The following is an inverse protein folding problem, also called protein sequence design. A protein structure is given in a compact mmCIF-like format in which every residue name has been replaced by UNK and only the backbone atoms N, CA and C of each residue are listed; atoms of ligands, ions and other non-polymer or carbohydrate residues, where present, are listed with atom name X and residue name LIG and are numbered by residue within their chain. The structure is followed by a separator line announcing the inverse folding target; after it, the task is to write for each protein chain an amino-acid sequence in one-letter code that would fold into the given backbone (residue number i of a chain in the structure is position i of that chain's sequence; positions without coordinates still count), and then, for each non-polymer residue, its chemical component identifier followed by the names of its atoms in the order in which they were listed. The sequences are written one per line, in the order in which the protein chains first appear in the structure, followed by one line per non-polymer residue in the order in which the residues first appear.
data_IF_615977152445
#
_entry.id   IF_615977152445
#
_cell.length_a   1.000
_cell.length_b   1.000
_cell.length_c   1.000
_cell.angle_alpha   90.00
_cell.angle_beta   90.00
_cell.angle_gamma   90.00
#
_symmetry.space_group_name_H-M   'P 1'
#
loop_
_entity.id
_entity.type
_entity.pdbx_description
1 polymer ?
#
# COMPACT_ATOMS: atom_id res chain seq x y z
N UNK A 1 -1.58 39.12 68.13
CA UNK A 1 -2.07 37.88 68.39
C UNK A 1 -1.95 37.70 66.64
N UNK A 2 -1.06 37.11 66.41
CA UNK A 2 -1.57 36.68 64.67
C UNK A 2 -1.96 35.53 64.01
N UNK A 3 -2.77 35.12 63.68
CA UNK A 3 -3.74 33.85 63.43
C UNK A 3 -3.09 33.07 62.05
N UNK A 4 -2.01 32.76 62.00
CA UNK A 4 -1.49 31.86 60.19
C UNK A 4 -2.80 31.21 59.97
N UNK A 5 -3.50 31.25 58.94
CA UNK A 5 -4.16 30.14 58.47
C UNK A 5 -3.41 29.59 57.27
N UNK A 6 -3.67 27.69 57.60
CA UNK A 6 -2.96 27.04 56.36
C UNK A 6 -3.89 26.97 55.76
N UNK A 7 -3.27 27.16 54.42
CA UNK A 7 -4.33 26.62 53.50
C UNK A 7 -3.46 25.39 52.69
N UNK A 8 -4.31 24.23 52.83
CA UNK A 8 -4.21 23.15 52.67
C UNK A 8 -4.63 22.64 50.91
N UNK A 9 -3.30 22.78 50.10
CA UNK A 9 -3.71 22.58 48.97
C UNK A 9 -3.49 21.08 48.16
N UNK A 10 -4.97 20.82 47.87
CA UNK A 10 -5.03 19.09 47.54
C UNK A 10 -4.59 18.92 46.53
N UNK A 11 -3.75 18.38 46.09
CA UNK A 11 -3.45 18.08 44.36
C UNK A 11 -4.09 16.23 44.35
N UNK A 12 -4.93 16.47 43.28
CA UNK A 12 -5.44 15.67 42.96
C UNK A 12 -4.67 14.66 41.66
N UNK A 13 -4.15 13.80 42.01
CA UNK A 13 -3.49 13.30 41.16
C UNK A 13 -4.76 12.36 39.91
N UNK A 14 -4.80 13.21 38.77
CA UNK A 14 -5.48 11.99 38.04
C UNK A 14 -4.67 11.06 37.37
N UNK A 15 -4.75 9.62 37.83
CA UNK A 15 -4.65 8.99 37.20
C UNK A 15 -4.84 8.34 35.61
N UNK A 16 -4.77 8.94 34.86
CA UNK A 16 -4.83 8.38 33.42
C UNK A 16 -4.87 6.99 33.06
N UNK A 17 -5.68 6.05 33.35
CA UNK A 17 -5.84 4.81 32.74
C UNK A 17 -5.87 4.92 31.56
N UNK A 18 -4.58 4.62 31.10
CA UNK A 18 -4.19 3.90 29.33
C UNK A 18 -4.96 2.52 29.96
N UNK A 19 -6.21 2.46 29.20
CA UNK A 19 -6.82 1.18 28.41
C UNK A 19 -5.87 0.95 27.20
N UNK A 20 -5.38 -0.51 27.46
CA UNK A 20 -4.95 -1.29 26.22
C UNK A 20 -5.68 -1.27 24.82
N UNK A 21 -5.23 -0.59 23.94
CA UNK A 21 -5.38 -0.45 22.69
C UNK A 21 -5.12 -1.70 22.26
N UNK A 22 -6.32 -2.98 22.62
CA UNK A 22 -6.12 -4.12 21.51
C UNK A 22 -6.10 -3.97 19.98
N UNK A 23 -5.41 -3.35 19.43
CA UNK A 23 -5.73 -3.96 17.74
C UNK A 23 -6.14 -5.29 17.70
N UNK A 24 -7.19 -5.58 17.57
CA UNK A 24 -7.76 -6.63 17.12
C UNK A 24 -6.80 -6.91 15.57
N UNK A 25 -6.13 -7.84 15.71
CA UNK A 25 -5.17 -8.58 15.14
C UNK A 25 -6.51 -9.20 13.57
N UNK A 26 -6.72 -8.97 12.48
CA UNK A 26 -7.81 -9.44 11.86
C UNK A 26 -7.41 -10.76 11.49
N UNK A 27 -8.17 -11.24 11.80
CA UNK A 27 -8.36 -13.29 11.56
C UNK A 27 -7.87 -13.51 9.99
N UNK A 28 -6.64 -13.59 9.73
CA UNK A 28 -5.68 -14.31 8.64
C UNK A 28 -6.72 -15.29 8.18
N UNK A 29 -7.11 -15.06 6.78
CA UNK A 29 -8.06 -15.68 5.89
C UNK A 29 -6.89 -16.22 4.81
N UNK A 30 -7.60 -17.69 4.21
CA UNK A 30 -6.93 -18.29 3.14
C UNK A 30 -7.78 -18.58 2.50
N UNK A 31 -7.90 -17.78 1.30
CA UNK A 31 -9.54 -17.92 0.26
C UNK A 31 -9.87 -19.26 0.04
N UNK A 32 -10.99 -19.62 0.02
CA UNK A 32 -11.63 -21.09 -0.42
C UNK A 32 -12.18 -20.75 -1.76
N UNK A 33 -12.80 -19.40 -1.81
CA UNK A 33 -13.42 -19.04 -3.32
C UNK A 33 -13.59 -17.45 -3.48
N UNK A 34 -13.39 -17.24 -4.56
CA UNK A 34 -13.51 -15.57 -4.93
C UNK A 34 -14.29 -15.31 -4.14
N UNK A 35 -13.63 -14.08 -3.33
CA UNK A 35 -14.01 -12.41 -2.87
C UNK A 35 -14.17 -11.57 -3.92
N UNK A 36 -15.25 -11.25 -4.16
CA UNK A 36 -15.64 -9.68 -4.90
C UNK A 36 -15.96 -8.69 -4.05
N UNK A 37 -14.87 -7.64 -3.33
CA UNK A 37 -15.41 -6.69 -2.14
C UNK A 37 -15.89 -5.47 -3.30
N UNK A 38 -16.08 -5.16 -4.04
CA UNK A 38 -16.27 -4.19 -4.62
C UNK A 38 -17.86 -4.77 -5.26
N UNK A 39 -18.36 -5.71 -5.26
CA UNK A 39 -20.18 -5.99 -5.52
C UNK A 39 -20.48 -5.55 -4.29
N UNK A 40 -20.27 -5.33 -3.45
CA UNK A 40 -20.72 -4.66 -2.63
C UNK A 40 -21.15 -2.94 -2.71
N UNK A 41 -22.22 -2.78 -1.45
CA UNK A 41 -22.92 -1.27 -2.55
C UNK A 41 -22.07 -0.33 -1.54
N UNK A 42 -21.11 -0.38 -0.42
CA UNK A 42 -20.48 0.05 0.65
C UNK A 42 -19.11 -0.44 0.63
N UNK A 43 -18.55 0.74 1.32
CA UNK A 43 -17.06 0.25 1.68
C UNK A 43 -17.16 -0.29 3.39
N UNK A 44 -18.19 -1.02 3.42
CA UNK A 44 -18.44 -1.65 4.99
C UNK A 44 -16.99 -2.66 4.81
N UNK A 45 -16.50 -3.38 4.33
CA UNK A 45 -15.40 -4.99 4.08
C UNK A 45 -14.02 -3.76 4.15
N UNK A 46 -14.16 -2.62 4.28
CA UNK A 46 -12.41 -2.04 4.41
C UNK A 46 -12.66 -1.09 5.69
N UNK A 47 -11.51 -0.50 5.92
CA UNK A 47 -11.44 0.29 6.75
C UNK A 47 -10.02 1.74 6.10
N UNK A 48 -10.54 2.76 6.42
CA UNK A 48 -10.07 4.19 5.73
C UNK A 48 -8.98 4.36 6.64
N UNK A 49 -7.63 4.68 6.28
CA UNK A 49 -7.20 5.69 6.84
C UNK A 49 -6.08 6.85 6.02
N UNK A 50 -6.36 8.06 6.53
CA UNK A 50 -6.17 9.12 5.96
C UNK A 50 -4.98 10.01 6.82
N UNK A 51 -4.06 10.64 6.11
CA UNK A 51 -3.16 11.63 6.77
C UNK A 51 -3.58 12.50 7.48
N UNK A 52 -4.35 13.78 7.34
CA UNK A 52 -5.03 14.50 8.00
C UNK A 52 -6.27 13.92 9.18
N UNK A 53 -6.95 13.60 8.43
CA UNK A 53 -8.02 12.79 9.41
C UNK A 53 -8.18 11.49 10.01
N UNK A 54 -7.05 10.63 10.02
CA UNK A 54 -6.52 9.55 10.66
C UNK A 54 -8.30 8.75 9.67
N UNK A 55 -8.51 7.89 10.84
CA UNK A 55 -9.94 7.42 10.36
C UNK A 55 -11.37 7.46 9.63
N UNK A 56 -11.53 8.84 9.78
CA UNK A 56 -12.58 9.43 8.91
C UNK A 56 -11.77 10.17 7.89
N UNK A 57 -13.32 9.71 6.77
CA UNK A 57 -13.11 10.49 5.48
C UNK A 57 -14.29 11.51 4.87
N UNK A 58 -14.18 12.92 5.71
CA UNK A 58 -15.35 14.03 5.44
C UNK A 58 -14.85 14.13 4.00
N UNK A 59 -14.50 14.38 3.22
CA UNK A 59 -14.11 14.50 1.59
C UNK A 59 -14.33 13.52 1.01
N UNK A 60 -14.67 12.94 1.08
CA UNK A 60 -15.17 11.44 0.25
C UNK A 60 -14.12 10.81 -1.20
N UNK A 61 -12.83 10.91 -0.05
CA UNK A 61 -11.73 10.42 -0.91
C UNK A 61 -11.77 8.73 -1.83
N UNK A 62 -12.39 8.35 -1.10
CA UNK A 62 -12.95 7.09 -0.99
C UNK A 62 -14.81 6.52 -1.31
N UNK A 63 -14.56 6.67 -2.40
CA UNK A 63 -16.40 6.95 -2.93
C UNK A 63 -16.65 4.93 -3.76
N UNK A 64 -17.46 4.19 -3.75
CA UNK A 64 -17.87 3.40 -4.48
C UNK A 64 -18.95 3.33 -5.16
N UNK A 65 -19.05 3.57 -6.46
CA UNK A 65 -19.74 3.46 -6.84
C UNK A 65 -19.84 2.57 -8.49
N UNK A 66 -21.26 1.89 -8.63
CA UNK A 66 -21.54 0.68 -9.84
C UNK A 66 -20.01 -0.24 -9.70
N UNK A 67 -19.81 -0.47 -8.73
CA UNK A 67 -18.25 -1.43 -8.23
C UNK A 67 -17.33 -0.48 -8.56
N UNK A 68 -17.36 0.66 -9.10
CA UNK A 68 -15.95 1.14 -9.31
C UNK A 68 -15.69 2.50 -8.12
N UNK A 69 -14.51 1.95 -7.34
CA UNK A 69 -13.74 2.66 -6.55
C UNK A 69 -13.13 3.70 -6.83
N UNK A 70 -13.63 5.08 -6.65
CA UNK A 70 -12.47 6.20 -6.57
C UNK A 70 -11.10 6.37 -5.43
N UNK A 71 -10.45 6.52 -5.97
CA UNK A 71 -9.42 7.13 -4.96
C UNK A 71 -9.41 8.72 -5.62
N UNK A 72 -9.32 9.54 -4.57
CA UNK A 72 -9.42 10.95 -4.87
C UNK A 72 -8.05 11.42 -4.65
N UNK A 73 -7.79 12.69 -4.97
CA UNK A 73 -6.79 13.74 -4.31
C UNK A 73 -6.32 14.32 -3.77
N UNK A 74 -7.47 14.30 -2.35
CA UNK A 74 -8.29 15.53 -1.66
C UNK A 74 -7.19 15.28 -0.48
N UNK A 75 -6.21 13.93 0.00
CA UNK A 75 -5.88 13.57 1.02
C UNK A 75 -4.71 12.20 0.89
N UNK A 76 -3.92 11.96 1.32
CA UNK A 76 -2.82 10.78 1.34
C UNK A 76 -3.58 9.97 1.92
N UNK A 77 -3.48 8.43 1.99
CA UNK A 77 -3.45 7.51 2.78
C UNK A 77 -4.00 6.42 1.88
N UNK A 78 -5.10 5.52 2.79
CA UNK A 78 -5.20 4.37 2.06
C UNK A 78 -6.63 3.70 2.66
N UNK A 79 -7.14 2.79 2.03
CA UNK A 79 -9.03 2.07 2.05
C UNK A 79 -7.85 0.54 1.99
N UNK A 80 -8.32 -0.10 3.79
CA UNK A 80 -7.39 -0.91 3.79
C UNK A 80 -8.76 -2.25 3.91
N UNK A 81 -8.71 -3.54 3.59
CA UNK A 81 -9.52 -4.87 3.61
C UNK A 81 -9.76 -4.73 4.91
N UNK A 82 -10.70 -4.78 5.89
CA UNK A 82 -11.15 -5.68 6.81
C UNK A 82 -10.59 -6.93 7.77
N UNK A 83 -10.03 -7.69 6.59
CA UNK A 83 -9.63 -8.94 6.61
C UNK A 83 -8.11 -8.78 6.53
N UNK A 84 -7.18 -9.56 7.02
CA UNK A 84 -6.23 -10.03 6.54
C UNK A 84 -5.78 -11.15 5.54
N UNK A 85 -5.43 -11.56 4.74
CA UNK A 85 -4.89 -12.95 4.00
C UNK A 85 -3.53 -13.17 3.97
N UNK A 86 -3.46 -14.49 3.46
CA UNK A 86 -2.42 -15.08 2.89
C UNK A 86 -2.89 -16.02 2.08
N UNK A 87 -1.62 -16.68 1.20
CA UNK A 87 -1.57 -17.65 0.29
C UNK A 87 -2.84 -17.28 -0.95
N UNK A 88 -2.69 -16.42 -1.81
CA UNK A 88 -4.31 -15.91 -2.16
C UNK A 88 -3.81 -15.07 -3.64
N UNK A 89 -4.10 -15.02 -4.59
CA UNK A 89 -4.18 -14.21 -5.80
C UNK A 89 -5.14 -13.53 -5.83
N UNK A 90 -4.65 -12.31 -5.64
CA UNK A 90 -5.08 -10.60 -6.03
C UNK A 90 -5.38 -10.53 -7.08
N UNK A 91 -6.37 -9.96 -7.76
CA UNK A 91 -6.58 -9.00 -9.43
C UNK A 91 -7.52 -7.83 -8.69
N UNK A 92 -7.11 -7.29 -9.47
CA UNK A 92 -7.75 -5.20 -9.81
C UNK A 92 -7.08 -4.87 -11.45
N UNK A 93 -8.24 -4.05 -11.51
CA UNK A 93 -8.00 -2.99 -12.90
C UNK A 93 -7.81 -1.88 -12.21
N UNK A 94 -7.10 -0.71 -12.29
CA UNK A 94 -6.93 0.71 -12.29
C UNK A 94 -7.03 1.20 -13.50
N UNK A 95 -7.44 2.64 -13.37
CA UNK A 95 -7.44 4.06 -14.49
C UNK A 95 -7.20 4.89 -13.49
N UNK A 96 -6.05 5.88 -14.43
CA UNK A 96 -6.09 6.88 -13.98
C UNK A 96 -7.04 8.36 -14.46
N UNK A 97 -7.92 8.98 -13.28
CA UNK A 97 -8.67 10.03 -13.31
C UNK A 97 -8.09 11.04 -13.58
N UNK A 98 -8.84 12.07 -13.45
CA UNK A 98 -8.26 13.67 -13.87
C UNK A 98 -6.90 13.80 -13.09
N UNK A 99 -6.33 14.85 -13.45
CA UNK A 99 -4.89 15.82 -12.98
C UNK A 99 -5.28 17.18 -12.91
N UNK A 100 -4.95 17.47 -11.38
CA UNK A 100 -4.60 18.65 -11.11
C UNK A 100 -3.46 19.52 -12.16
N UNK A 101 -4.00 20.34 -12.96
CA UNK A 101 -2.73 20.79 -13.98
C UNK A 101 -1.86 21.82 -13.48
N UNK A 102 -1.67 22.30 -12.31
CA UNK A 102 -0.57 22.53 -11.32
C UNK A 102 0.39 21.69 -11.14
N UNK A 103 -0.01 20.49 -10.88
CA UNK A 103 0.93 19.02 -10.58
C UNK A 103 2.05 18.54 -11.43
N UNK A 104 3.34 18.58 -10.72
CA UNK A 104 4.58 17.89 -11.32
C UNK A 104 5.04 16.92 -11.24
N UNK A 105 3.90 16.36 -10.27
CA UNK A 105 4.43 15.21 -10.67
C UNK A 105 4.46 14.03 -11.18
N UNK A 106 4.60 13.09 -11.61
CA UNK A 106 4.05 11.75 -12.27
C UNK A 106 3.09 11.39 -11.32
N UNK A 107 2.08 11.04 -11.75
CA UNK A 107 0.86 9.58 -11.23
C UNK A 107 0.87 9.11 -10.66
N UNK A 108 0.56 8.75 -9.14
CA UNK A 108 1.30 8.30 -8.07
C UNK A 108 -0.12 7.45 -7.37
N UNK A 109 -0.23 5.80 -6.92
CA UNK A 109 -0.92 5.10 -6.37
C UNK A 109 0.04 3.80 -6.31
N UNK A 110 -0.58 3.18 -5.43
CA UNK A 110 -0.44 1.70 -4.96
C UNK A 110 -0.95 0.61 -4.43
N UNK A 111 -0.97 -0.80 -4.68
CA UNK A 111 -1.32 -1.22 -4.36
C UNK A 111 -0.52 -2.47 -2.75
N UNK A 112 -0.64 -2.03 -1.37
CA UNK A 112 0.13 -2.38 -0.49
C UNK A 112 -0.37 -3.57 -0.08
N UNK A 113 0.35 -4.88 -0.39
CA UNK A 113 0.23 -6.51 0.29
C UNK A 113 0.61 -6.36 1.81
N UNK A 114 -0.03 -7.39 2.70
CA UNK A 114 0.41 -8.20 3.87
C UNK A 114 0.38 -6.57 4.60
N UNK A 115 -0.46 -5.99 4.99
CA UNK A 115 -0.33 -4.67 5.72
C UNK A 115 -0.46 -5.56 6.95
N UNK A 116 0.06 -4.38 7.89
CA UNK A 116 0.23 -5.27 9.42
C UNK A 116 0.72 -4.13 10.39
N UNK A 117 0.56 -3.94 11.77
CA UNK A 117 1.07 -2.74 12.24
C UNK A 117 0.25 -1.88 12.42
N UNK A 118 0.23 -0.90 13.21
CA UNK A 118 -0.97 0.45 13.24
C UNK A 118 -0.60 1.41 11.95
N UNK A 119 -1.89 1.83 11.94
CA UNK A 119 -2.24 2.92 10.79
C UNK A 119 -1.17 4.01 10.76
N UNK A 120 -0.66 4.63 9.96
CA UNK A 120 0.14 5.73 9.91
C UNK A 120 1.86 5.28 10.40
N UNK A 121 1.63 3.88 10.78
CA UNK A 121 3.17 4.13 11.37
C UNK A 121 4.47 4.35 10.63
N UNK A 122 3.80 4.92 9.31
CA UNK A 122 5.16 5.42 7.73
C UNK A 122 4.52 6.95 7.75
N UNK A 123 5.52 7.72 8.27
CA UNK A 123 5.17 8.90 8.26
C UNK A 123 4.07 9.60 7.86
N UNK A 124 3.12 8.97 9.28
CA UNK A 124 1.88 9.45 9.32
C UNK A 124 0.48 8.91 8.52
N UNK A 125 1.20 7.84 7.31
CA UNK A 125 0.35 7.96 6.18
C UNK A 125 0.30 6.33 5.63
N UNK A 126 1.24 5.73 6.15
CA UNK A 126 1.29 4.31 5.32
C UNK A 126 1.31 3.20 6.73
N UNK A 127 1.00 2.31 6.64
CA UNK A 127 1.47 1.09 7.69
C UNK A 127 2.44 -0.07 6.87
N UNK A 128 3.24 -0.86 7.76
CA UNK A 128 4.31 -1.29 7.27
C UNK A 128 3.49 -2.69 6.25
N UNK A 129 4.19 -2.95 5.01
CA UNK A 129 3.23 -3.69 3.81
C UNK A 129 5.05 -3.64 2.75
N UNK A 130 4.00 -4.30 1.85
CA UNK A 130 5.12 -4.64 0.17
C UNK A 130 4.30 -3.84 -0.24
N UNK A 131 4.48 -3.23 -0.91
CA UNK A 131 4.01 -2.29 -2.16
C UNK A 131 3.97 -3.03 -3.62
N UNK A 132 3.30 -2.87 -4.48
CA UNK A 132 3.28 -3.32 -5.86
C UNK A 132 2.91 -1.90 -6.45
N UNK A 133 3.96 -1.09 -6.89
CA UNK A 133 3.77 0.19 -7.05
C UNK A 133 3.18 0.37 -8.66
N UNK A 134 2.32 1.60 -8.09
CA UNK A 134 2.11 1.39 -9.45
C UNK A 134 1.93 3.13 -10.38
N UNK A 135 2.95 4.00 -9.92
CA UNK A 135 3.63 5.56 -10.02
C UNK A 135 3.62 5.05 -11.86
N UNK A 136 3.28 6.02 -12.56
CA UNK A 136 3.53 5.93 -14.09
C UNK A 136 5.05 5.97 -14.27
N UNK A 137 5.10 4.67 -15.34
CA UNK A 137 6.46 4.47 -15.82
C UNK A 137 7.04 3.54 -14.49
N UNK A 138 6.79 2.83 -13.37
CA UNK A 138 7.03 2.32 -12.37
C UNK A 138 6.10 1.31 -11.94
N UNK A 139 5.31 0.74 -12.46
CA UNK A 139 4.37 0.05 -12.78
C UNK A 139 4.68 -1.29 -11.97
N UNK A 140 4.18 -2.06 -11.34
CA UNK A 140 4.74 -3.45 -10.74
C UNK A 140 6.05 -3.41 -9.99
N UNK A 141 7.16 -2.18 -9.63
CA UNK A 141 8.28 -2.01 -8.60
C UNK A 141 7.89 -2.45 -7.39
N UNK A 142 8.66 -3.36 -6.84
CA UNK A 142 8.46 -3.53 -5.58
C UNK A 142 9.12 -2.85 -4.29
N UNK A 143 8.18 -2.03 -3.57
CA UNK A 143 8.97 -1.20 -2.37
C UNK A 143 8.43 -2.08 -1.10
N UNK A 144 9.65 -2.10 0.14
CA UNK A 144 8.72 -2.40 1.49
C UNK A 144 8.86 -1.32 2.03
N UNK A 145 8.03 -1.04 2.79
CA UNK A 145 7.37 0.29 3.79
C UNK A 145 7.55 -0.77 5.09
N UNK A 146 8.37 0.30 6.00
CA UNK A 146 8.62 -0.03 7.17
C UNK A 146 7.80 1.38 7.99
N UNK A 147 7.14 0.73 8.83
CA UNK A 147 6.19 1.40 9.53
C UNK A 147 7.50 1.49 10.94
N UNK A 148 7.43 2.65 11.72
CA UNK A 148 8.17 3.20 13.07
C UNK A 148 7.43 2.50 13.97
N UNK A 149 7.52 2.47 15.36
CA UNK A 149 7.41 2.21 16.75
C UNK A 149 7.28 3.59 17.35
N UNK A 150 7.20 3.56 18.26
CA UNK A 150 7.18 4.70 19.52
C UNK A 150 8.56 5.19 19.87
N UNK A 151 9.10 3.99 20.26
CA UNK A 151 10.57 3.55 20.77
C UNK A 151 11.66 4.34 20.24
N UNK A 152 11.05 4.37 18.62
CA UNK A 152 11.71 5.22 17.22
C UNK A 152 12.53 4.06 16.74
N UNK A 153 12.19 2.37 16.94
CA UNK A 153 12.70 1.04 15.97
C UNK A 153 11.58 1.24 15.16
N UNK A 154 12.20 0.30 13.70
CA UNK A 154 10.75 -0.15 12.60
C UNK A 154 10.07 -1.04 13.25
N UNK A 155 9.10 -1.53 12.26
CA UNK A 155 8.59 -3.13 12.74
C UNK A 155 8.93 -3.97 11.87
N UNK A 156 8.88 -4.98 11.87
CA UNK A 156 9.63 -6.27 11.44
C UNK A 156 9.48 -6.02 9.31
N UNK A 157 10.29 -6.20 9.12
CA UNK A 157 9.99 -6.25 6.90
C UNK A 157 11.45 -6.66 6.68
N UNK A 158 11.14 -7.89 5.46
CA UNK A 158 11.99 -8.03 4.95
C UNK A 158 11.20 -8.45 3.05
N UNK A 159 11.98 -8.36 2.23
CA UNK A 159 12.33 -9.12 0.97
C UNK A 159 13.17 -9.43 0.02
N UNK A 160 13.36 -10.32 -0.71
CA UNK A 160 14.72 -10.93 -0.65
C UNK A 160 13.81 -10.86 -2.42
N UNK A 161 14.70 -10.50 -3.73
CA UNK A 161 14.57 -10.56 -4.90
C UNK A 161 15.57 -11.33 -5.91
N UNK A 162 15.17 -12.11 -7.16
CA UNK A 162 16.69 -12.28 -7.41
C UNK A 162 17.12 -11.02 -8.46
N UNK A 163 17.87 -10.27 -8.70
CA UNK A 163 18.42 -9.31 -8.82
C UNK A 163 19.67 -9.18 -10.19
N UNK A 164 19.63 -7.93 -11.08
CA UNK A 164 20.32 -7.67 -11.50
C UNK A 164 20.84 -5.95 -11.40
N UNK A 165 22.12 -5.26 -11.55
CA UNK A 165 22.51 -3.90 -11.70
C UNK A 165 22.26 -3.44 -13.24
N UNK A 166 21.54 -2.36 -13.06
CA UNK A 166 21.00 -1.96 -14.55
C UNK A 166 22.54 -1.29 -15.22
N UNK A 167 22.12 -0.88 -16.43
CA UNK A 167 23.57 0.30 -16.70
C UNK A 167 23.11 1.79 -16.10
N UNK A 168 22.12 2.10 -15.91
CA UNK A 168 21.55 3.63 -14.84
C UNK A 168 21.93 3.19 -13.47
N UNK A 169 22.45 1.84 -13.02
CA UNK A 169 22.74 1.87 -11.46
C UNK A 169 21.61 1.14 -10.96
N UNK A 170 20.16 1.02 -10.94
CA UNK A 170 19.17 0.86 -10.54
C UNK A 170 19.26 -0.87 -10.61
N UNK A 171 18.79 -1.62 -8.84
CA UNK A 171 18.83 -2.58 -8.79
C UNK A 171 17.23 -3.21 -9.25
N UNK A 172 17.23 -3.90 -10.56
CA UNK A 172 16.45 -5.04 -11.46
C UNK A 172 15.62 -5.96 -10.96
N UNK A 173 14.84 -6.59 -10.95
CA UNK A 173 14.59 -7.86 -11.11
C UNK A 173 15.03 -8.27 -12.33
N UNK A 174 15.21 -9.51 -12.23
CA UNK A 174 16.01 -10.61 -13.16
C UNK A 174 15.63 -12.06 -12.72
N UNK A 175 14.87 -12.78 -13.20
CA UNK A 175 14.56 -14.36 -12.97
C UNK A 175 15.44 -15.22 -12.29
N UNK A 176 16.99 -14.83 -13.33
CA UNK A 176 18.03 -15.53 -13.23
C UNK A 176 19.10 -14.74 -12.53
N UNK A 177 18.76 -13.60 -12.01
CA UNK A 177 20.08 -12.56 -11.33
C UNK A 177 20.16 -13.14 -10.10
N UNK A 178 21.10 -12.32 -9.31
CA UNK A 178 21.78 -12.63 -7.80
C UNK A 178 20.49 -12.50 -6.75
N UNK A 179 20.66 -13.49 -6.28
CA UNK A 179 19.54 -13.17 -4.91
C UNK A 179 20.34 -11.56 -4.05
N UNK A 180 19.30 -11.40 -4.53
CA UNK A 180 19.52 -9.86 -3.10
C UNK A 180 18.14 -9.36 -2.38
N UNK A 181 18.83 -8.85 -0.88
CA UNK A 181 18.02 -8.72 0.10
C UNK A 181 17.66 -7.12 -0.01
N UNK A 182 16.39 -6.78 -0.06
CA UNK A 182 16.30 -5.16 0.08
C UNK A 182 16.84 -4.67 1.32
N UNK A 183 17.46 -3.26 0.60
CA UNK A 183 18.06 -2.47 1.48
C UNK A 183 17.88 -0.69 1.71
N UNK A 184 16.16 -0.87 1.09
CA UNK A 184 15.87 0.44 0.96
C UNK A 184 15.94 1.20 -0.67
N UNK A 185 16.10 0.57 -1.43
CA UNK A 185 16.18 0.71 -3.01
C UNK A 185 15.10 -0.11 -3.32
N UNK A 186 14.22 0.21 -4.06
CA UNK A 186 13.00 -0.34 -4.73
C UNK A 186 13.28 -1.42 -5.69
N UNK A 187 12.98 -2.61 -6.15
CA UNK A 187 13.43 -3.69 -7.11
C UNK A 187 12.66 -3.15 -8.59
N UNK A 188 13.25 -2.50 -9.35
CA UNK A 188 12.63 -2.32 -10.79
C UNK A 188 12.49 -3.47 -11.72
N UNK A 189 11.22 -3.12 -12.72
CA UNK A 189 11.32 -4.11 -13.42
C UNK A 189 12.34 -3.88 -14.30
N UNK A 190 13.02 -5.25 -14.75
CA UNK A 190 14.01 -5.42 -15.88
C UNK A 190 13.96 -4.95 -16.89
N UNK A 191 13.10 -4.90 -17.71
CA UNK A 191 12.97 -4.69 -18.89
C UNK A 191 12.31 -2.87 -18.98
N UNK A 192 12.32 -2.40 -17.63
CA UNK A 192 12.58 -1.12 -17.19
C UNK A 192 13.28 -0.03 -18.17
N UNK A 193 13.47 1.37 -18.90
CA UNK A 193 14.31 1.83 -19.45
C UNK A 193 15.20 2.00 -18.78
N UNK A 194 16.39 1.64 -19.24
CA UNK A 194 17.74 2.59 -18.81
C UNK A 194 17.52 4.00 -18.91
N UNK A 195 17.83 4.90 -17.71
CA UNK A 195 17.51 6.04 -17.24
C UNK A 195 16.36 7.00 -17.71
N UNK A 196 15.20 5.64 -16.94
CA UNK A 196 14.07 6.31 -17.07
C UNK A 196 14.11 7.55 -16.33
N UNK A 197 13.46 8.46 -16.70
CA UNK A 197 12.95 9.87 -16.10
C UNK A 197 11.30 9.83 -15.81
N UNK A 198 11.31 10.37 -14.80
CA UNK A 198 9.75 10.39 -14.29
C UNK A 198 8.96 11.50 -15.11
N UNK A 199 8.39 11.55 -16.69
CA UNK A 199 8.20 12.31 -17.36
C UNK A 199 6.45 12.10 -17.47
N UNK A 200 5.76 13.45 -16.97
CA UNK A 200 4.12 13.41 -16.33
C UNK A 200 3.50 13.16 -18.45
N UNK A 201 2.54 12.08 -17.88
CA UNK A 201 1.47 11.27 -18.76
C UNK A 201 2.38 11.19 -19.95
N UNK A 202 3.60 11.26 -19.90
CA UNK A 202 4.61 9.93 -20.91
C UNK A 202 4.16 8.60 -20.68
N UNK A 203 5.09 7.92 -21.87
CA UNK A 203 5.25 6.42 -21.63
C UNK A 203 6.19 5.86 -22.26
N UNK A 204 6.71 5.16 -21.94
CA UNK A 204 8.26 4.92 -22.36
C UNK A 204 7.90 3.45 -22.82
N UNK A 205 8.93 3.05 -24.28
CA UNK A 205 8.49 1.93 -25.05
C UNK A 205 8.19 0.70 -24.31
N UNK A 206 8.78 0.54 -23.14
CA UNK A 206 8.88 -0.41 -22.33
C UNK A 206 7.75 -0.97 -21.54
N UNK A 207 7.44 0.27 -21.06
CA UNK A 207 5.98 0.12 -20.07
C UNK A 207 5.13 -0.94 -20.25
N UNK A 208 4.46 -1.53 -19.06
CA UNK A 208 3.32 -2.21 -19.67
C UNK A 208 2.06 -2.12 -18.91
N UNK A 209 2.30 -1.15 -18.60
CA UNK A 209 0.56 -0.70 -18.33
C UNK A 209 -0.11 -0.14 -19.44
N UNK A 210 -1.52 -0.10 -19.36
CA UNK A 210 -2.01 0.19 -20.69
C UNK A 210 -2.01 2.26 -20.99
N UNK A 211 -2.73 2.69 -22.31
CA UNK A 211 -2.81 4.28 -22.45
C UNK A 211 -3.18 4.88 -21.33
N UNK A 212 -2.39 5.95 -21.17
CA UNK A 212 -3.47 6.85 -19.98
C UNK A 212 -5.08 6.76 -20.06
N UNK A 213 -5.95 6.69 -19.23
CA UNK A 213 -7.26 6.61 -19.65
C UNK A 213 -7.85 5.29 -19.67
N UNK A 214 -6.86 4.51 -20.07
CA UNK A 214 -7.60 3.16 -20.33
C UNK A 214 -7.83 1.84 -19.33
N UNK A 215 -7.59 0.57 -19.18
CA UNK A 215 -7.97 -0.10 -17.41
C UNK A 215 -6.73 -0.87 -17.39
N UNK A 216 -5.75 -0.87 -16.54
CA UNK A 216 -4.67 -1.52 -16.52
C UNK A 216 -4.96 -2.35 -15.69
N UNK A 217 -4.38 -3.78 -16.07
CA UNK A 217 -5.13 -4.99 -15.02
C UNK A 217 -3.31 -5.33 -14.20
N UNK A 218 -3.72 -5.44 -12.93
CA UNK A 218 -2.52 -5.77 -11.91
C UNK A 218 -2.96 -7.05 -11.49
N UNK A 219 -1.80 -7.96 -11.42
CA UNK A 219 -2.38 -9.18 -10.62
C UNK A 219 -0.99 -9.66 -9.78
N UNK A 220 -1.23 -10.20 -8.09
CA UNK A 220 -0.55 -10.33 -7.37
C UNK A 220 -0.76 -11.63 -6.53
N UNK A 221 -0.14 -12.79 -6.93
CA UNK A 221 0.02 -13.84 -6.51
C UNK A 221 0.85 -13.82 -5.75
N UNK A 222 0.66 -13.68 -4.15
CA UNK A 222 0.62 -14.48 -2.88
C UNK A 222 0.71 -15.79 -2.07
N UNK A 223 1.85 -16.26 -2.50
CA UNK A 223 1.85 -18.27 -2.12
C UNK A 223 2.84 -17.98 -0.81
N UNK A 224 2.67 -18.36 0.20
CA UNK A 224 3.78 -18.43 1.39
C UNK A 224 5.06 -17.44 1.70
N UNK A 225 5.52 -17.03 1.27
CA UNK A 225 6.66 -16.09 1.55
C UNK A 225 7.13 -15.45 0.06
N UNK A 226 6.45 -16.35 -0.80
CA UNK A 226 6.83 -15.54 -2.15
C UNK A 226 5.30 -14.54 -2.73
N UNK A 227 5.74 -13.57 -3.55
CA UNK A 227 4.83 -12.62 -4.26
C UNK A 227 5.60 -12.87 -5.89
N UNK A 228 4.72 -12.61 -6.68
CA UNK A 228 4.95 -12.67 -8.03
C UNK A 228 3.99 -11.07 -8.69
N UNK A 229 4.27 -9.99 -9.23
CA UNK A 229 3.78 -9.38 -9.53
C UNK A 229 3.34 -9.19 -10.84
N UNK A 230 2.05 -9.24 -11.67
CA UNK A 230 1.89 -9.38 -13.47
C UNK A 230 1.53 -7.86 -12.99
N UNK A 231 1.57 -7.48 -14.75
CA UNK A 231 0.77 -5.81 -15.12
C UNK A 231 0.41 -6.56 -16.46
N UNK A 232 -1.05 -6.57 -16.92
CA UNK A 232 -1.45 -6.58 -18.71
C UNK A 232 -1.10 -8.24 -18.63
N UNK A 233 -1.14 -9.04 -17.57
CA UNK A 233 -0.34 -10.61 -17.70
C UNK A 233 1.39 -10.53 -18.16
N UNK A 234 1.79 -9.75 -18.55
CA UNK A 234 3.90 -9.69 -18.32
C UNK A 234 4.03 -9.51 -16.42
N UNK A 235 4.69 -10.93 -16.41
CA UNK A 235 5.48 -10.34 -15.14
C UNK A 235 6.72 -9.83 -15.21
N UNK A 236 6.29 -9.02 -13.97
CA UNK A 236 7.33 -7.35 -13.90
C UNK A 236 8.19 -7.56 -12.75
N UNK A 237 8.05 -8.60 -11.83
CA UNK A 237 8.34 -8.02 -10.57
C UNK A 237 8.28 -9.75 -9.74
N UNK A 238 9.23 -10.62 -9.00
CA UNK A 238 9.40 -11.36 -8.06
C UNK A 238 9.82 -11.07 -6.35
N UNK A 239 9.25 -11.47 -5.69
CA UNK A 239 10.20 -11.78 -4.40
C UNK A 239 9.72 -12.53 -3.64
N UNK A 240 10.59 -12.99 -2.72
CA UNK A 240 10.44 -14.28 -1.87
C UNK A 240 11.37 -13.48 -0.34
N UNK A 241 10.96 -14.77 0.86
CA UNK A 241 11.36 -14.38 2.14
C UNK A 241 10.71 -12.73 2.78
N UNK A 242 9.35 -13.30 2.11
CA UNK A 242 8.25 -11.57 2.72
C UNK A 242 7.98 -12.37 3.68
N UNK A 243 8.23 -10.76 4.43
CA UNK A 243 7.52 -10.46 5.81
C UNK A 243 7.33 -9.45 5.92
N UNK A 244 5.89 -8.82 6.48
CA UNK A 244 5.40 -9.85 6.99
C UNK A 244 4.39 -10.94 5.60
N UNK A 245 4.41 -12.09 5.23
CA UNK A 245 3.57 -13.17 4.84
C UNK A 245 2.13 -13.64 4.30
N UNK A 246 1.33 -12.21 5.27
CA UNK A 246 0.34 -12.07 5.56
C UNK A 246 -0.14 -10.59 6.04
N UNK A 247 -1.61 -10.35 5.42
CA UNK A 247 -2.15 -9.16 6.13
C UNK A 247 -3.02 -8.70 5.29
N UNK A 248 -3.93 -6.96 5.79
CA UNK A 248 -4.03 -6.73 4.71
C UNK A 248 -4.03 -5.90 3.68
N UNK A 249 -5.01 -5.93 2.21
CA UNK A 249 -4.57 -5.40 1.23
C UNK A 249 -5.04 -3.79 1.29
N UNK A 250 -4.28 -3.34 0.41
CA UNK A 250 -4.77 -1.68 0.75
C UNK A 250 -4.51 -0.97 -0.18
N UNK A 251 -5.11 0.23 -0.88
CA UNK A 251 -4.98 0.61 -1.98
C UNK A 251 -4.60 2.17 -1.88
N UNK A 252 -4.33 2.84 -2.62
CA UNK A 252 -3.49 3.74 -2.16
C UNK A 252 -4.09 5.23 -2.70
N UNK A 253 -4.30 5.91 -1.54
CA UNK A 253 -4.91 7.66 -2.51
C UNK A 253 -3.41 8.24 -1.75
N UNK A 254 -2.76 8.90 -3.43
CA UNK A 254 -1.38 9.37 -3.07
C UNK A 254 -1.70 10.37 -3.94
N UNK A 255 -2.26 11.35 -3.94
CA UNK A 255 -2.25 12.96 -4.93
C UNK A 255 -2.50 13.05 -5.63
N UNK A 256 -3.09 11.60 -6.45
CA UNK A 256 -3.54 11.85 -7.80
C UNK A 256 -4.84 10.64 -7.05
N UNK A 257 -5.92 11.44 -8.90
CA UNK A 257 -7.25 10.35 -8.37
C UNK A 257 -6.72 9.45 -9.34
N UNK A 258 -7.04 8.35 -8.38
CA UNK A 258 -7.48 6.93 -9.62
C UNK A 258 -8.46 6.42 -9.23
N UNK A 259 -9.11 5.12 -10.06
CA UNK A 259 -10.44 4.86 -10.35
C UNK A 259 -9.70 2.82 -10.22
N UNK A 260 -9.71 1.86 -9.35
CA UNK A 260 -10.48 0.42 -9.45
C UNK A 260 -11.58 0.20 -9.45
N UNK A 261 -11.51 -0.82 -9.89
CA UNK A 261 -12.51 -1.57 -10.49
C UNK A 261 -12.28 -3.68 -10.73
N UNK A 262 -13.24 -4.14 -10.41
CA UNK A 262 -12.83 -5.57 -10.85
C UNK A 262 -11.84 -6.22 -9.61
N UNK A 263 -12.35 -5.76 -8.15
CA UNK A 263 -11.28 -6.74 -7.10
C UNK A 263 -11.48 -7.87 -6.69
N UNK A 264 -10.81 -8.91 -6.99
CA UNK A 264 -10.98 -9.74 -6.75
C UNK A 264 -9.95 -10.50 -5.71
N UNK A 265 -9.72 -11.19 -4.53
CA UNK A 265 -9.06 -12.18 -3.80
C UNK A 265 -9.48 -13.50 -4.30
N UNK A 266 -8.72 -14.71 -4.68
CA UNK A 266 -9.04 -15.77 -5.23
C UNK A 266 -8.09 -16.25 -4.06
N UNK A 267 -8.38 -17.86 -3.90
CA UNK A 267 -7.66 -19.13 -3.98
C UNK A 267 -6.46 -19.06 -4.87
N UNK A 268 -5.43 -19.93 -4.89
CA UNK A 268 -4.23 -20.16 -5.13
C UNK A 268 -4.61 -21.44 -5.83
N UNK A 269 -4.11 -21.21 -7.30
CA UNK A 269 -4.37 -22.42 -8.06
C UNK A 269 -3.43 -23.64 -7.80
#
# INVERSE_FOLDING_TARGET
MFTKYFLLVSTSLAVIMALPFNGFAADTKTPTQVIRPFDQKDLKGFSTWLKKTQGADPQNVFTLKDGVLRCGDEDMGYLATRDAYKDYHFKIEYRWGRRNPTDKNVRNSGVLLHGTGPDGSQNGVWKTSIECQLAQGCEGDLILIKGKKVDGGSYPGSISSNTMVGEDGKTRWQADGKRTIYSGKQFWWSKHQPFFKELIDTRGSNDVASPLGEWTKVECVCKGSKITIKINGVTVNECFDANPAAGQILLQSEGHEVFFRNMEIRPLQ
#
